data_IF_513225679095
#
_entry.id   IF_513225679095
#
_cell.length_a   1.000
_cell.length_b   1.000
_cell.length_c   1.000
_cell.angle_alpha   90.00
_cell.angle_beta   90.00
_cell.angle_gamma   90.00
#
_symmetry.space_group_name_H-M   'P 1'
#
loop_
_entity.id
_entity.type
_entity.pdbx_description
1 polymer ?
#
# COMPACT_ATOMS: atom_id res chain seq x y z
N UNK A 1 -37.38 11.21 -2.77
CA UNK A 1 -36.22 11.02 -1.89
C UNK A 1 -35.53 12.43 -1.53
N UNK A 2 -34.96 13.11 -0.39
CA UNK A 2 -34.06 13.89 -0.75
C UNK A 2 -32.59 13.42 -0.94
N UNK A 3 -32.14 13.84 -1.38
CA UNK A 3 -30.37 13.65 -1.30
C UNK A 3 -29.90 14.18 -0.92
N UNK A 4 -29.92 14.71 0.44
CA UNK A 4 -29.61 15.19 1.23
C UNK A 4 -28.90 14.82 2.01
N UNK A 5 -27.31 14.81 2.48
CA UNK A 5 -26.90 14.21 3.76
C UNK A 5 -27.16 15.43 4.68
N UNK A 6 -27.19 14.51 5.93
CA UNK A 6 -27.72 15.05 7.35
C UNK A 6 -26.40 16.10 8.00
N UNK A 7 -26.83 17.16 8.70
CA UNK A 7 -26.12 18.19 9.43
C UNK A 7 -25.20 16.95 9.93
N UNK A 8 -25.58 15.99 10.57
CA UNK A 8 -24.46 15.16 11.56
C UNK A 8 -23.47 14.24 10.96
N UNK A 9 -23.63 14.43 9.33
CA UNK A 9 -22.60 13.42 8.58
C UNK A 9 -21.35 14.44 8.53
N UNK A 10 -22.24 15.48 7.75
CA UNK A 10 -20.70 16.87 7.72
C UNK A 10 -19.90 16.97 8.82
N UNK A 11 -21.04 16.66 9.82
CA UNK A 11 -19.99 16.99 11.13
C UNK A 11 -18.84 15.58 11.46
N UNK A 12 -19.00 14.58 11.32
CA UNK A 12 -18.15 13.61 11.63
C UNK A 12 -17.66 13.68 10.50
N UNK A 13 -18.05 13.71 9.27
CA UNK A 13 -16.71 14.13 8.16
C UNK A 13 -15.45 15.05 8.68
N UNK A 14 -16.27 16.39 9.23
CA UNK A 14 -15.24 17.47 9.43
C UNK A 14 -14.02 17.09 9.90
N UNK A 15 -14.99 16.17 11.85
CA UNK A 15 -13.97 15.97 12.78
C UNK A 15 -12.79 14.77 11.98
N UNK A 16 -13.38 14.14 11.37
CA UNK A 16 -12.24 12.49 10.76
C UNK A 16 -11.28 13.25 9.89
N UNK A 17 -11.52 14.51 8.97
CA UNK A 17 -10.57 15.27 8.03
C UNK A 17 -9.59 16.20 9.00
N UNK A 18 -9.99 16.57 10.23
CA UNK A 18 -9.51 17.83 11.06
C UNK A 18 -8.46 16.37 12.17
N UNK A 19 -8.99 15.20 12.23
CA UNK A 19 -7.82 14.29 12.97
C UNK A 19 -7.01 13.52 12.16
N UNK A 20 -7.16 12.96 10.82
CA UNK A 20 -6.34 12.76 10.01
C UNK A 20 -5.34 13.66 9.44
N UNK A 21 -5.91 14.85 9.16
CA UNK A 21 -4.59 15.79 8.86
C UNK A 21 -4.10 16.99 10.10
N UNK A 22 -4.79 16.70 10.87
CA UNK A 22 -4.05 17.58 12.77
C UNK A 22 -2.54 16.41 12.88
N UNK A 23 -2.82 15.01 12.54
CA UNK A 23 -2.01 13.96 13.13
C UNK A 23 -1.25 14.03 12.41
N UNK A 24 -1.06 14.16 11.08
CA UNK A 24 -0.16 13.85 9.45
C UNK A 24 0.82 15.50 10.05
N UNK A 25 -0.19 16.49 10.44
CA UNK A 25 0.91 17.82 10.26
C UNK A 25 1.91 17.57 11.88
N UNK A 26 0.98 16.75 13.08
CA UNK A 26 2.05 16.59 14.62
C UNK A 26 2.82 15.81 13.88
N UNK A 27 3.00 15.11 13.63
CA UNK A 27 3.88 14.02 12.72
C UNK A 27 4.98 14.14 12.02
N UNK A 28 4.70 15.60 11.22
CA UNK A 28 5.64 15.98 10.33
C UNK A 28 6.25 16.83 10.91
N UNK A 29 5.58 17.78 12.03
CA UNK A 29 6.46 18.83 12.80
C UNK A 29 7.61 18.23 13.98
N UNK A 30 7.13 17.01 14.64
CA UNK A 30 7.87 16.43 14.86
C UNK A 30 9.18 15.64 14.62
N UNK A 31 8.43 14.98 13.18
CA UNK A 31 10.33 14.96 12.24
C UNK A 31 10.44 15.58 12.38
N UNK A 32 10.41 17.12 11.70
CA UNK A 32 11.00 18.27 11.50
C UNK A 32 12.01 18.59 12.63
N UNK A 33 11.60 18.67 13.88
CA UNK A 33 12.30 18.84 15.39
C UNK A 33 13.72 17.99 15.69
N UNK A 34 12.91 16.77 15.38
CA UNK A 34 14.15 15.40 15.90
C UNK A 34 14.95 15.56 14.23
N UNK A 35 16.22 15.97 14.16
CA UNK A 35 16.80 15.56 13.23
C UNK A 35 17.21 14.00 12.95
N UNK A 36 16.05 13.35 12.22
CA UNK A 36 16.12 11.86 12.47
C UNK A 36 17.49 11.47 11.52
N UNK A 37 18.11 11.41 11.80
CA UNK A 37 18.87 10.93 10.98
C UNK A 37 18.17 9.61 10.15
N UNK A 38 18.72 9.43 8.74
CA UNK A 38 18.72 8.03 8.44
C UNK A 38 18.74 6.73 8.71
N UNK A 39 19.75 7.08 9.86
CA UNK A 39 19.84 5.73 10.57
C UNK A 39 18.55 5.34 11.49
N UNK A 40 17.75 6.35 11.81
CA UNK A 40 16.13 5.66 12.40
C UNK A 40 14.81 4.85 11.89
N UNK A 41 15.02 5.45 10.81
CA UNK A 41 14.46 4.88 9.20
C UNK A 41 15.05 3.45 9.02
N UNK A 42 16.51 3.69 8.99
CA UNK A 42 17.00 2.01 9.05
C UNK A 42 16.88 1.31 10.01
N UNK A 43 16.82 1.74 11.24
CA UNK A 43 16.77 1.00 12.81
C UNK A 43 15.71 0.17 13.03
N UNK A 44 14.25 0.93 11.91
CA UNK A 44 13.56 -0.41 11.57
C UNK A 44 13.47 -1.42 11.21
N UNK A 45 14.56 -1.14 10.04
CA UNK A 45 15.09 -2.15 9.00
C UNK A 45 15.33 -3.37 9.95
N UNK A 46 14.34 -4.10 10.77
CA UNK A 46 14.89 -5.12 11.59
C UNK A 46 13.95 -5.53 12.67
N UNK A 47 13.31 -4.47 13.05
CA UNK A 47 12.65 -4.68 14.38
C UNK A 47 10.94 -4.90 14.07
N UNK A 48 10.42 -4.99 13.30
CA UNK A 48 9.37 -5.00 12.67
C UNK A 48 8.81 -6.81 13.08
N UNK A 49 7.50 -6.62 13.79
CA UNK A 49 7.29 -8.03 14.17
C UNK A 49 6.36 -8.69 13.00
N UNK A 50 6.41 -9.48 12.82
CA UNK A 50 5.75 -10.29 11.31
C UNK A 50 4.85 -10.34 11.29
N UNK A 51 3.42 -9.98 12.43
CA UNK A 51 1.85 -9.38 12.38
C UNK A 51 2.10 -7.96 11.97
N UNK A 52 2.76 -7.16 12.36
CA UNK A 52 3.02 -5.57 11.29
C UNK A 52 3.69 -5.42 10.47
N UNK A 53 4.13 -6.33 10.15
CA UNK A 53 4.81 -6.39 8.06
C UNK A 53 3.36 -6.96 7.56
N UNK A 54 2.42 -8.07 8.31
CA UNK A 54 1.05 -8.50 7.60
C UNK A 54 0.31 -7.77 7.35
N UNK A 55 -0.06 -6.95 8.44
CA UNK A 55 -1.19 -5.74 8.50
C UNK A 55 -0.88 -4.76 7.31
N UNK A 56 0.85 -4.57 7.59
CA UNK A 56 1.07 -3.05 6.87
C UNK A 56 0.38 -3.38 5.30
N UNK A 57 1.25 -4.95 4.67
CA UNK A 57 0.93 -5.86 3.21
C UNK A 57 -0.35 -5.53 2.79
N UNK A 58 -1.04 -6.03 3.48
CA UNK A 58 -2.79 -6.09 3.80
C UNK A 58 -3.21 -4.60 3.48
N UNK A 59 -3.01 -3.37 4.19
CA UNK A 59 -3.85 -2.39 4.28
C UNK A 59 -3.23 -1.52 3.08
N UNK A 60 -2.34 -1.99 2.97
CA UNK A 60 -1.16 -1.19 1.97
C UNK A 60 -1.82 -1.49 0.34
N UNK A 61 -2.98 -2.84 0.44
CA UNK A 61 -3.49 -3.29 -0.84
C UNK A 61 -5.22 -2.85 -1.16
N UNK A 62 -5.69 -2.73 0.32
CA UNK A 62 -7.04 -2.20 0.41
C UNK A 62 -7.60 -0.50 0.08
N UNK A 63 -7.61 -0.43 -1.24
CA UNK A 63 -8.21 1.01 -1.43
C UNK A 63 -9.79 1.33 -1.64
N UNK A 64 -9.81 2.05 -2.06
CA UNK A 64 -11.27 2.96 -2.33
C UNK A 64 -11.89 2.08 -3.42
N UNK A 65 -11.09 1.53 -4.28
CA UNK A 65 -11.66 0.85 -5.43
C UNK A 65 -12.29 -0.38 -5.18
N UNK A 66 -11.33 -1.21 -4.17
CA UNK A 66 -11.15 -2.30 -3.51
C UNK A 66 -12.88 -2.43 -2.96
N UNK A 67 -13.02 -1.31 -1.74
CA UNK A 67 -14.36 -1.14 -1.09
C UNK A 67 -15.58 -1.00 -2.08
N UNK A 68 -15.62 -0.33 -3.11
CA UNK A 68 -16.55 0.29 -3.89
C UNK A 68 -16.83 -0.63 -4.92
N UNK A 69 -15.65 -1.22 -5.87
CA UNK A 69 -15.85 -2.34 -6.83
C UNK A 69 -15.95 -3.58 -6.24
N UNK A 70 -15.50 -4.14 -5.28
CA UNK A 70 -15.57 -5.29 -4.79
C UNK A 70 -17.02 -5.60 -4.86
N UNK A 71 -17.67 -4.64 -4.22
CA UNK A 71 -18.72 -4.92 -3.68
C UNK A 71 -19.97 -4.72 -4.68
N UNK A 72 -19.70 -3.86 -5.65
CA UNK A 72 -20.40 -3.88 -7.51
C UNK A 72 -20.46 -4.99 -7.96
N UNK A 73 -19.42 -5.73 -7.62
CA UNK A 73 -18.83 -6.83 -8.72
C UNK A 73 -19.56 -8.08 -7.69
N UNK A 74 -19.40 -8.02 -6.21
CA UNK A 74 -20.13 -8.94 -5.54
C UNK A 74 -21.95 -9.26 -5.49
N UNK A 75 -22.45 -7.37 -6.09
CA UNK A 75 -23.83 -7.77 -6.09
C UNK A 75 -24.20 -8.30 -7.17
N UNK A 76 -23.10 -8.46 -8.27
CA UNK A 76 -23.40 -8.83 -9.82
C UNK A 76 -23.29 -10.30 -9.90
N UNK A 77 -22.15 -10.95 -9.04
CA UNK A 77 -21.42 -12.42 -9.52
C UNK A 77 -21.68 -12.84 -7.61
N UNK A 78 -22.03 -12.29 -6.76
CA UNK A 78 -21.90 -13.14 -5.81
C UNK A 78 -21.05 -13.08 -4.91
N UNK A 79 -20.57 -14.49 -4.29
CA UNK A 79 -19.40 -14.80 -3.48
C UNK A 79 -18.03 -15.40 -4.39
N UNK A 80 -18.51 -15.27 -5.53
CA UNK A 80 -17.45 -15.52 -6.79
C UNK A 80 -16.20 -14.70 -6.88
N UNK A 81 -16.28 -13.58 -6.64
CA UNK A 81 -15.72 -12.33 -6.69
C UNK A 81 -14.44 -13.02 -5.51
N UNK A 82 -14.67 -13.43 -4.54
CA UNK A 82 -13.79 -13.68 -3.37
C UNK A 82 -13.06 -15.06 -3.85
N UNK A 83 -13.04 -15.28 -4.73
CA UNK A 83 -11.63 -15.96 -5.41
C UNK A 83 -10.56 -15.53 -6.29
N UNK A 84 -10.67 -13.98 -6.13
CA UNK A 84 -9.89 -13.56 -6.44
C UNK A 84 -8.62 -13.43 -5.48
N UNK A 85 -9.27 -13.10 -4.09
CA UNK A 85 -8.66 -12.91 -2.99
C UNK A 85 -8.29 -14.22 -2.31
N UNK A 86 -8.31 -14.64 -2.72
CA UNK A 86 -8.20 -16.08 -1.90
C UNK A 86 -7.22 -16.76 -3.05
N UNK A 87 -7.24 -16.73 -4.50
CA UNK A 87 -6.03 -17.15 -5.04
C UNK A 87 -4.64 -15.82 -4.99
N UNK A 88 -5.16 -14.64 -5.04
CA UNK A 88 -3.75 -13.96 -4.40
C UNK A 88 -3.36 -14.17 -2.75
N UNK A 89 -4.21 -14.33 -1.96
CA UNK A 89 -3.22 -15.15 -0.31
C UNK A 89 -2.58 -16.41 -0.83
N UNK A 90 -2.57 -17.28 -1.67
CA UNK A 90 -1.98 -18.90 -1.86
C UNK A 90 -0.80 -18.06 -3.16
N UNK A 91 -1.15 -17.07 -4.05
CA UNK A 91 0.23 -16.44 -4.61
C UNK A 91 1.38 -16.17 -3.86
N UNK A 92 0.61 -14.99 -3.02
CA UNK A 92 1.47 -14.11 -2.01
C UNK A 92 2.46 -15.15 -1.07
N UNK A 93 1.74 -16.39 -0.69
CA UNK A 93 2.65 -17.33 -0.29
C UNK A 93 3.54 -17.60 -0.87
N UNK A 94 3.63 -18.18 -2.25
CA UNK A 94 4.40 -18.73 -3.29
C UNK A 94 5.85 -17.47 -3.76
N UNK A 95 5.29 -16.37 -3.54
CA UNK A 95 5.94 -15.01 -4.02
C UNK A 95 7.19 -15.29 -2.66
N UNK A 96 6.22 -15.45 -1.41
CA UNK A 96 7.15 -15.12 -0.11
C UNK A 96 7.75 -16.25 -0.25
N UNK A 97 7.75 -17.65 -0.76
CA UNK A 97 9.31 -18.58 -0.30
C UNK A 97 9.79 -18.62 -1.38
N UNK A 98 9.77 -18.35 -2.69
CA UNK A 98 10.47 -18.46 -3.94
C UNK A 98 10.79 -16.83 -4.71
N UNK A 99 10.33 -15.79 -4.21
CA UNK A 99 11.09 -14.78 -4.71
C UNK A 99 11.40 -13.42 -4.05
N UNK A 100 10.95 -13.69 -2.57
CA UNK A 100 11.58 -12.80 -1.73
C UNK A 100 13.22 -13.54 -0.93
N UNK A 101 13.54 -14.59 -1.12
CA UNK A 101 15.11 -15.29 -0.75
C UNK A 101 15.98 -14.25 -1.76
N UNK A 102 15.37 -14.36 -3.41
CA UNK A 102 16.14 -14.31 -4.37
C UNK A 102 16.28 -12.45 -4.55
N UNK A 103 15.04 -11.59 -3.75
CA UNK A 103 14.89 -10.27 -3.87
C UNK A 103 16.47 -9.71 -2.81
N UNK A 104 16.08 -10.55 -1.38
CA UNK A 104 16.78 -10.34 -0.14
C UNK A 104 18.42 -10.27 -0.60
N UNK A 105 18.52 -11.62 -1.28
CA UNK A 105 19.91 -12.20 -1.54
C UNK A 105 21.01 -11.10 -2.19
N UNK A 106 20.26 -10.66 -3.14
CA UNK A 106 20.31 -9.73 -4.21
C UNK A 106 20.96 -8.64 -4.07
N UNK A 107 20.24 -7.78 -2.46
CA UNK A 107 19.94 -6.02 -2.07
C UNK A 107 19.10 -5.62 -3.07
N UNK A 108 17.87 -6.38 -3.38
CA UNK A 108 16.89 -5.91 -4.45
C UNK A 108 15.64 -4.94 -3.88
N UNK A 109 15.55 -4.20 -3.58
CA UNK A 109 14.68 -3.15 -3.29
C UNK A 109 13.57 -2.53 -3.78
N UNK A 110 13.56 -2.26 -5.03
CA UNK A 110 12.66 -1.99 -6.17
C UNK A 110 12.02 -3.00 -7.31
N UNK A 111 10.99 -2.10 -7.81
CA UNK A 111 10.89 -3.43 -9.15
C UNK A 111 11.92 -3.14 -10.54
N UNK A 112 11.92 -1.56 -10.77
CA UNK A 112 12.48 -1.62 -11.75
C UNK A 112 14.25 -1.64 -11.53
N UNK A 113 14.72 -1.81 -10.38
CA UNK A 113 15.78 -2.07 -10.38
C UNK A 113 16.24 -4.02 -10.04
N UNK A 114 14.93 -4.40 -9.82
CA UNK A 114 15.21 -5.88 -10.51
C UNK A 114 15.31 -6.42 -11.84
N UNK A 115 14.94 -5.42 -12.54
CA UNK A 115 14.52 -5.12 -14.47
C UNK A 115 15.40 -5.01 -14.52
N UNK A 116 16.33 -3.74 -13.97
CA UNK A 116 17.60 -3.65 -14.87
C UNK A 116 18.94 -4.16 -14.10
N UNK A 117 18.57 -4.85 -13.02
CA UNK A 117 19.69 -6.31 -13.20
C UNK A 117 19.72 -7.05 -13.66
N UNK A 118 18.65 -7.85 -14.07
CA UNK A 118 18.29 -8.46 -14.86
C UNK A 118 17.76 -8.88 -15.75
N UNK A 119 17.93 -7.44 -16.60
CA UNK A 119 17.75 -7.29 -18.33
C UNK A 119 18.57 -6.20 -18.68
N UNK A 120 18.08 -5.00 -18.82
CA UNK A 120 18.65 -3.50 -19.16
C UNK A 120 18.05 -2.64 -18.46
N UNK A 121 18.90 -1.45 -18.52
CA UNK A 121 17.94 0.01 -18.44
C UNK A 121 16.96 0.25 -19.04
N UNK A 122 16.86 0.13 -20.17
CA UNK A 122 15.92 0.74 -20.77
C UNK A 122 14.55 0.02 -20.77
N UNK A 123 14.40 -1.39 -20.22
CA UNK A 123 13.17 -1.98 -19.93
C UNK A 123 12.95 -1.41 -18.12
N UNK A 124 13.94 -1.45 -17.25
CA UNK A 124 13.58 -0.50 -15.62
C UNK A 124 13.19 0.75 -16.27
N UNK A 125 13.50 1.87 -17.26
CA UNK A 125 13.50 2.96 -17.16
C UNK A 125 11.55 2.79 -17.97
N UNK A 126 11.40 2.07 -18.91
CA UNK A 126 9.85 2.09 -19.50
C UNK A 126 8.79 1.71 -18.46
N UNK A 127 9.43 0.25 -17.09
CA UNK A 127 8.52 -0.15 -16.58
C UNK A 127 8.03 1.47 -15.44
N UNK A 128 9.74 2.30 -14.70
CA UNK A 128 8.97 3.10 -14.30
C UNK A 128 8.15 4.48 -14.57
N UNK A 129 8.49 4.76 -15.99
CA UNK A 129 7.44 5.55 -16.39
C UNK A 129 6.26 5.02 -16.73
N UNK A 130 5.98 3.37 -17.18
CA UNK A 130 4.39 2.94 -16.82
C UNK A 130 3.98 3.63 -15.64
N UNK A 131 4.59 2.58 -14.29
CA UNK A 131 3.99 3.02 -12.70
C UNK A 131 3.44 4.29 -12.42
N UNK A 132 4.65 5.33 -12.92
CA UNK A 132 4.71 7.05 -12.69
C UNK A 132 3.50 7.39 -13.32
N UNK A 133 3.22 6.92 -14.57
CA UNK A 133 1.90 7.37 -15.48
C UNK A 133 0.27 6.56 -14.93
N UNK A 134 0.66 5.50 -14.52
CA UNK A 134 -0.56 4.46 -14.10
C UNK A 134 -1.01 5.48 -12.15
N UNK A 135 -0.04 5.67 -11.83
CA UNK A 135 -0.53 6.08 -10.35
C UNK A 135 -0.85 7.46 -10.39
N UNK A 136 -0.15 8.59 -11.17
CA UNK A 136 -0.20 10.37 -11.33
C UNK A 136 -1.56 10.17 -12.15
#
# INVERSE_FOLDING_TARGET
>A
MNNYLSTKDYIVFLIYFVIVAGYGLWVYYRKKSESVGSKDYFLAEGSLTWWAIGASLIASNISAEQFIGMSGSGFKMGLAIATYEWMAAITLIVVAVFFIPVYLKNKIFTMPQFLHKRYNGTVAMIMAVFWLLLYV
#
